data_IF_728780727039
#
_entry.id   IF_728780727039
#
_cell.length_a   1.000
_cell.length_b   1.000
_cell.length_c   1.000
_cell.angle_alpha   90.00
_cell.angle_beta   90.00
_cell.angle_gamma   90.00
#
_symmetry.space_group_name_H-M   'P 1'
#
loop_
_entity.id
_entity.type
_entity.pdbx_description
1 polymer ?
#
# COMPACT_ATOMS: atom_id res chain seq x y z
N UNK A 1 6.56 -11.13 -3.05
CA UNK A 1 5.69 -10.07 -3.36
C UNK A 1 4.05 -10.75 -3.45
N UNK A 2 3.82 -9.97 -2.03
CA UNK A 2 2.53 -10.62 -1.71
C UNK A 2 1.59 -9.44 -1.33
N UNK A 3 2.44 -8.58 -1.14
CA UNK A 3 1.38 -7.39 -0.33
C UNK A 3 0.85 -6.53 -1.34
N UNK A 4 0.49 -7.12 -2.56
CA UNK A 4 -0.75 -6.55 -3.38
C UNK A 4 -1.74 -7.34 -3.72
N UNK A 5 -1.55 -8.51 -3.05
CA UNK A 5 -2.38 -9.18 -3.26
C UNK A 5 -3.27 -9.63 -1.64
N UNK A 6 -2.41 -9.63 -0.46
CA UNK A 6 -2.62 -9.30 0.39
C UNK A 6 -3.52 -7.95 0.73
N UNK A 7 -3.11 -6.94 0.46
CA UNK A 7 -3.82 -5.42 0.71
C UNK A 7 -5.47 -5.97 -0.36
N UNK A 8 -5.48 -6.69 -1.51
CA UNK A 8 -7.07 -6.83 -2.24
C UNK A 8 -7.61 -7.32 -1.41
N UNK A 9 -7.26 -8.45 -0.85
CA UNK A 9 -7.87 -9.36 -0.03
C UNK A 9 -8.45 -8.64 1.07
N UNK A 10 -7.59 -7.73 1.67
CA UNK A 10 -8.27 -7.20 3.06
C UNK A 10 -9.21 -5.77 2.10
N UNK A 11 -9.25 -5.11 1.05
CA UNK A 11 -9.96 -4.19 0.90
C UNK A 11 -11.21 -5.35 0.05
N UNK A 12 -11.56 -6.28 -0.05
CA UNK A 12 -12.31 -6.66 -0.61
C UNK A 12 -13.55 -7.65 0.92
N UNK A 13 -12.67 -7.73 1.55
CA UNK A 13 -12.86 -8.46 2.80
C UNK A 13 -13.77 -7.14 3.84
N UNK A 14 -13.12 -5.77 3.12
CA UNK A 14 -13.61 -4.31 3.75
C UNK A 14 -14.90 -3.97 3.13
N UNK A 15 -15.07 -4.21 1.71
CA UNK A 15 -16.36 -4.11 1.19
C UNK A 15 -17.33 -4.56 1.33
N UNK A 16 -17.23 -5.99 1.96
CA UNK A 16 -18.16 -6.98 2.36
C UNK A 16 -18.65 -6.93 3.74
N UNK A 17 -17.83 -6.21 4.65
CA UNK A 17 -18.45 -5.56 5.62
C UNK A 17 -19.12 -4.63 5.66
N UNK A 18 -18.92 -3.56 5.05
CA UNK A 18 -19.20 -2.48 4.85
C UNK A 18 -20.94 -2.79 4.10
N UNK A 19 -20.78 -3.49 2.84
CA UNK A 19 -22.27 -3.98 2.94
C UNK A 19 -22.81 -4.56 3.44
N UNK A 20 -22.89 -5.56 4.60
CA UNK A 20 -23.66 -6.19 5.82
C UNK A 20 -23.47 -5.16 6.87
N UNK A 21 -22.97 -4.39 7.26
CA UNK A 21 -23.11 -2.88 7.98
C UNK A 21 -24.26 -2.24 7.37
N UNK A 22 -23.82 -1.92 6.74
CA UNK A 22 -25.27 -0.76 5.42
C UNK A 22 -26.62 -1.41 5.48
N UNK A 23 -26.46 -2.54 5.25
CA UNK A 23 -27.72 -3.65 5.29
C UNK A 23 -28.41 -3.54 6.66
N UNK A 24 -27.77 -3.84 7.98
CA UNK A 24 -27.83 -3.86 8.75
C UNK A 24 -28.36 -2.44 10.18
N UNK A 25 -27.67 -1.44 9.35
CA UNK A 25 -28.17 -0.31 9.85
C UNK A 25 -29.48 0.24 8.92
N UNK A 26 -29.71 0.24 7.65
CA UNK A 26 -30.74 0.62 6.71
C UNK A 26 -32.09 -0.41 7.45
N UNK A 27 -31.97 -1.64 7.57
CA UNK A 27 -33.00 -2.55 7.78
C UNK A 27 -33.03 -2.02 8.88
N UNK A 28 -32.76 -1.70 10.47
CA UNK A 28 -32.79 -1.33 11.30
C UNK A 28 -33.73 -0.01 11.70
N UNK A 29 -33.12 1.00 10.65
CA UNK A 29 -34.17 2.17 10.81
C UNK A 29 -35.23 2.11 9.81
N UNK A 30 -35.51 1.53 9.50
CA UNK A 30 -36.37 1.34 7.93
C UNK A 30 -37.84 1.64 8.53
N UNK A 31 -38.68 2.53 7.95
CA UNK A 31 -39.85 2.44 8.66
C UNK A 31 -40.75 1.41 7.76
N UNK A 32 -42.17 0.78 9.32
CA UNK A 32 -42.89 -0.42 8.83
C UNK A 32 -43.36 0.61 7.18
N UNK A 33 -43.32 -0.50 5.51
CA UNK A 33 -43.99 -0.37 4.53
C UNK A 33 -45.41 -0.20 4.80
N UNK A 34 -46.60 0.82 4.35
CA UNK A 34 -47.58 0.63 4.22
C UNK A 34 -48.28 0.10 3.16
N UNK A 35 -48.83 -0.83 3.71
CA UNK A 35 -49.68 -2.18 2.84
C UNK A 35 -50.67 -1.49 2.13
N UNK A 36 -50.96 -0.44 1.64
CA UNK A 36 -52.39 0.07 1.08
C UNK A 36 -52.76 -0.40 -0.09
N UNK A 37 -51.28 -1.31 -1.27
CA UNK A 37 -51.68 -2.31 -2.36
C UNK A 37 -52.34 -3.65 -1.99
N UNK A 38 -52.26 -3.92 -0.98
CA UNK A 38 -52.65 -5.73 -0.40
C UNK A 38 -54.54 -5.75 -0.54
N UNK A 39 -55.10 -4.91 -0.21
CA UNK A 39 -56.32 -4.09 -0.21
C UNK A 39 -57.18 -4.21 -1.81
N UNK A 40 -56.17 -3.77 -2.40
CA UNK A 40 -56.14 -3.72 -4.37
C UNK A 40 -56.36 -4.66 -5.04
N UNK A 41 -55.11 -5.37 -4.49
CA UNK A 41 -55.21 -6.90 -5.33
C UNK A 41 -56.48 -7.20 -5.01
N UNK A 42 -56.83 -7.95 -3.73
CA UNK A 42 -57.86 -9.05 -3.30
C UNK A 42 -59.12 -8.28 -4.13
N UNK A 43 -59.32 -7.25 -4.61
CA UNK A 43 -60.74 -6.77 -4.93
C UNK A 43 -61.31 -6.50 -6.32
N UNK A 44 -59.69 -7.12 -7.21
CA UNK A 44 -60.16 -6.78 -8.42
C UNK A 44 -59.15 -7.17 -9.57
N UNK A 45 -59.64 -8.48 -10.22
CA UNK A 45 -59.25 -9.09 -11.83
C UNK A 45 -59.09 -7.49 -12.37
N UNK A 46 -57.60 -7.09 -12.54
CA UNK A 46 -57.08 -5.80 -13.93
C UNK A 46 -55.80 -6.30 -14.06
N UNK A 47 -55.49 -6.40 -15.22
CA UNK A 47 -53.58 -6.51 -15.38
C UNK A 47 -53.17 -5.12 -15.87
N UNK A 48 -52.28 -5.19 -14.98
CA UNK A 48 -52.22 -3.63 -15.67
C UNK A 48 -50.46 -3.47 -15.28
N UNK A 49 -49.38 -3.91 -16.33
CA UNK A 49 -48.17 -2.87 -16.53
C UNK A 49 -47.07 -3.31 -15.32
N UNK A 50 -46.12 -3.58 -15.90
CA UNK A 50 -44.57 -3.64 -15.20
C UNK A 50 -43.87 -2.15 -15.13
N UNK A 51 -44.43 -1.70 -14.25
CA UNK A 51 -43.71 -0.30 -13.77
C UNK A 51 -43.50 -0.35 -12.35
N UNK A 52 -43.74 -1.01 -11.49
CA UNK A 52 -43.48 -0.76 -9.76
C UNK A 52 -42.30 -0.87 -9.56
N UNK A 53 -41.18 -0.88 -10.42
CA UNK A 53 -40.13 -1.69 -9.54
C UNK A 53 -38.99 -0.44 -9.97
N UNK A 54 -39.43 0.68 -10.12
CA UNK A 54 -38.93 1.81 -10.93
C UNK A 54 -39.37 3.21 -9.21
N UNK A 55 -40.57 2.62 -8.83
CA UNK A 55 -41.06 3.62 -8.22
C UNK A 55 -39.83 3.77 -6.36
N UNK A 56 -38.83 2.64 -6.24
CA UNK A 56 -38.51 2.64 -4.81
C UNK A 56 -37.16 3.52 -4.85
N UNK A 57 -37.08 3.79 -6.54
CA UNK A 57 -35.65 4.35 -6.59
C UNK A 57 -35.62 5.44 -6.92
N UNK A 58 -36.83 5.90 -7.54
CA UNK A 58 -37.14 7.47 -8.38
C UNK A 58 -37.59 8.60 -6.96
N UNK A 59 -38.02 8.28 -5.86
CA UNK A 59 -38.15 8.70 -4.56
C UNK A 59 -36.96 9.22 -3.72
N UNK A 60 -35.72 9.00 -4.19
CA UNK A 60 -34.35 9.27 -3.73
C UNK A 60 -33.96 10.67 -4.27
N UNK A 61 -34.44 11.25 -5.28
CA UNK A 61 -33.93 12.24 -6.18
C UNK A 61 -34.88 13.25 -6.05
N UNK A 62 -34.93 14.53 -5.09
CA UNK A 62 -35.73 15.21 -5.14
C UNK A 62 -37.32 15.11 -4.91
N UNK A 63 -37.79 15.23 -3.52
CA UNK A 63 -38.75 16.08 -3.27
C UNK A 63 -38.34 16.94 -1.37
N UNK A 64 -37.47 17.97 -1.39
CA UNK A 64 -38.19 19.10 -0.77
C UNK A 64 -37.99 18.64 0.87
N UNK A 65 -37.02 18.54 1.60
CA UNK A 65 -36.66 18.28 3.45
C UNK A 65 -38.27 18.96 4.12
N UNK A 66 -39.23 18.30 4.21
CA UNK A 66 -40.78 18.60 5.30
C UNK A 66 -40.11 18.18 6.46
N UNK A 67 -39.39 19.02 7.25
CA UNK A 67 -39.23 19.36 8.64
C UNK A 67 -40.76 19.50 9.12
N UNK A 68 -41.04 17.93 9.31
CA UNK A 68 -41.95 18.12 10.48
C UNK A 68 -41.55 17.41 11.79
N UNK A 69 -42.76 17.11 12.70
CA UNK A 69 -41.85 15.92 13.90
C UNK A 69 -41.77 14.18 13.89
N UNK A 70 -42.14 14.04 12.19
CA UNK A 70 -41.84 12.60 11.54
C UNK A 70 -41.09 12.95 10.55
N UNK A 71 -40.26 13.93 10.16
CA UNK A 71 -39.24 14.32 9.00
C UNK A 71 -38.10 13.77 9.55
N UNK A 72 -37.80 14.02 10.76
CA UNK A 72 -36.40 14.00 11.67
C UNK A 72 -35.47 12.11 10.89
N UNK A 73 -36.61 11.30 11.20
CA UNK A 73 -35.86 9.54 11.20
C UNK A 73 -35.64 9.85 9.21
N UNK A 74 -36.53 9.75 8.74
CA UNK A 74 -36.02 9.82 7.15
C UNK A 74 -35.07 10.30 6.50
N UNK A 75 -34.69 11.78 7.07
CA UNK A 75 -33.22 12.62 6.59
C UNK A 75 -32.24 12.01 7.37
N UNK A 76 -32.41 10.97 8.45
CA UNK A 76 -31.27 10.70 9.18
C UNK A 76 -30.84 9.26 8.43
N UNK A 77 -31.99 8.47 7.73
CA UNK A 77 -31.97 7.20 6.94
C UNK A 77 -31.01 7.86 5.98
N UNK A 78 -31.46 8.76 5.24
CA UNK A 78 -30.81 9.42 3.59
C UNK A 78 -29.25 9.74 3.80
N UNK A 79 -28.70 10.22 5.04
CA UNK A 79 -27.70 10.36 5.41
C UNK A 79 -26.98 8.82 5.72
N UNK A 80 -27.42 7.80 6.03
CA UNK A 80 -26.44 6.66 6.37
C UNK A 80 -26.51 5.82 5.27
N UNK A 81 -27.69 5.81 4.30
CA UNK A 81 -27.40 5.60 2.79
C UNK A 81 -26.57 6.48 2.03
N UNK A 82 -26.48 7.45 2.25
CA UNK A 82 -25.60 8.59 1.21
C UNK A 82 -23.83 8.14 1.91
N UNK A 83 -23.64 7.81 3.11
CA UNK A 83 -22.48 7.22 4.20
C UNK A 83 -21.92 6.27 3.84
N UNK A 84 -22.84 5.28 3.36
CA UNK A 84 -22.71 3.58 2.75
C UNK A 84 -22.32 3.48 1.50
N UNK A 85 -23.13 4.56 0.17
CA UNK A 85 -22.86 4.43 -0.76
C UNK A 85 -21.46 4.90 -0.91
N UNK A 86 -21.10 5.70 -0.37
CA UNK A 86 -19.65 6.60 -0.61
C UNK A 86 -18.50 5.49 -0.04
N UNK A 87 -18.54 4.97 0.44
CA UNK A 87 -17.98 4.30 1.27
C UNK A 87 -17.34 3.01 1.08
N UNK A 88 -18.85 2.25 0.58
CA UNK A 88 -18.70 1.24 -0.87
C UNK A 88 -18.01 1.52 -2.18
N UNK A 89 -18.83 2.65 -2.74
CA UNK A 89 -17.93 3.11 -4.24
C UNK A 89 -16.27 3.43 -3.94
N UNK A 90 -16.06 4.17 -3.06
CA UNK A 90 -14.45 3.86 -2.64
C UNK A 90 -13.72 2.75 -2.75
N UNK A 91 -14.13 2.30 -1.71
CA UNK A 91 -13.62 0.86 -1.64
C UNK A 91 -13.74 -0.19 -2.93
N UNK A 92 -14.82 -0.28 -3.88
CA UNK A 92 -14.72 -0.77 -4.87
C UNK A 92 -13.78 -0.21 -5.52
N UNK A 93 -13.73 1.36 -5.89
CA UNK A 93 -12.33 2.02 -6.91
C UNK A 93 -11.19 1.36 -6.05
N UNK A 94 -10.98 1.15 -5.06
CA UNK A 94 -9.84 1.03 -4.26
C UNK A 94 -9.40 -0.14 -4.98
N UNK A 95 -10.22 -1.54 -4.61
CA UNK A 95 -10.03 -2.66 -5.43
C UNK A 95 -9.71 -2.90 -6.55
N UNK A 96 -10.40 -1.82 -7.71
CA UNK A 96 -10.16 -1.82 -9.20
C UNK A 96 -8.93 -1.32 -9.24
N UNK A 97 -8.08 -0.40 -8.60
CA UNK A 97 -6.51 -0.01 -8.40
C UNK A 97 -6.01 -1.33 -8.53
N UNK A 98 -5.93 -1.53 -7.02
CA UNK A 98 -5.44 -2.08 -6.65
C UNK A 98 -5.14 -4.16 -8.19
N UNK A 99 -6.39 -4.10 -8.55
CA UNK A 99 -5.92 -5.18 -9.63
C UNK A 99 -5.68 -4.67 -11.10
N UNK A 100 -5.54 -3.40 -11.28
CA UNK A 100 -4.82 -2.41 -12.17
C UNK A 100 -3.64 -3.06 -11.56
N UNK A 101 -2.80 -2.49 -10.95
CA UNK A 101 -1.40 -2.37 -10.36
C UNK A 101 -0.76 -4.40 -10.39
N UNK A 102 -1.86 -5.47 -9.80
CA UNK A 102 -0.60 -6.48 -10.02
C UNK A 102 0.14 -6.55 -11.14
N UNK A 103 1.29 -7.40 -10.95
CA UNK A 103 2.03 -7.78 -12.30
C UNK A 103 1.07 -8.52 -13.48
N UNK A 104 1.33 -8.31 -14.67
CA UNK A 104 0.57 -8.83 -15.76
C UNK A 104 0.85 -10.44 -16.05
N UNK A 105 0.01 -10.94 -16.24
CA UNK A 105 -0.02 -12.33 -16.68
C UNK A 105 0.98 -12.59 -18.21
N UNK A 106 1.49 -11.85 -18.72
CA UNK A 106 2.95 -12.24 -19.49
C UNK A 106 3.88 -12.54 -18.74
N UNK A 107 4.03 -12.38 -17.99
CA UNK A 107 4.93 -13.39 -16.85
C UNK A 107 4.61 -14.87 -16.83
N UNK A 108 4.66 -15.46 -18.02
CA UNK A 108 5.09 -16.92 -18.19
C UNK A 108 6.29 -17.26 -17.21
N UNK A 109 6.08 -18.47 -16.90
CA UNK A 109 7.37 -18.48 -15.30
C UNK A 109 8.49 -18.81 -17.07
N UNK A 110 8.23 -19.17 -17.69
CA UNK A 110 9.71 -19.20 -18.53
C UNK A 110 10.40 -18.07 -18.73
N UNK A 111 9.59 -16.78 -18.89
CA UNK A 111 10.22 -15.49 -18.96
C UNK A 111 10.85 -14.80 -17.85
N UNK A 112 9.80 -15.43 -16.74
CA UNK A 112 10.25 -14.55 -15.07
C UNK A 112 11.09 -15.79 -15.10
N UNK A 113 11.54 -16.83 -15.46
CA UNK A 113 13.16 -17.42 -14.44
C UNK A 113 13.91 -16.71 -15.57
N UNK A 114 13.92 -16.61 -16.73
CA UNK A 114 15.47 -16.00 -17.98
C UNK A 114 15.30 -14.62 -17.10
N UNK A 115 14.25 -14.06 -16.98
CA UNK A 115 14.91 -12.44 -15.96
C UNK A 115 15.11 -12.72 -14.84
N UNK A 116 14.78 -13.43 -14.16
CA UNK A 116 15.81 -14.04 -12.18
C UNK A 116 16.91 -14.66 -12.74
N UNK A 117 17.52 -15.12 -13.68
CA UNK A 117 18.76 -15.84 -14.18
C UNK A 117 19.59 -14.95 -14.51
N UNK A 118 19.00 -13.86 -15.73
CA UNK A 118 20.16 -12.14 -16.17
C UNK A 118 19.94 -11.57 -14.83
N UNK A 119 19.24 -11.33 -14.15
CA UNK A 119 19.27 -10.43 -12.45
C UNK A 119 20.35 -11.20 -11.63
N UNK A 120 20.49 -12.45 -11.72
CA UNK A 120 21.24 -13.48 -10.96
C UNK A 120 22.94 -12.98 -11.72
N UNK A 121 23.10 -13.10 -12.76
CA UNK A 121 24.24 -12.90 -13.54
C UNK A 121 24.62 -11.40 -13.27
N UNK A 122 23.96 -11.01 -13.56
CA UNK A 122 24.21 -9.28 -13.44
C UNK A 122 24.69 -8.82 -11.97
N UNK A 123 23.94 -9.30 -10.92
CA UNK A 123 24.47 -9.39 -9.56
C UNK A 123 25.87 -10.28 -9.27
N UNK A 124 25.79 -11.10 -9.69
CA UNK A 124 27.26 -11.51 -9.71
C UNK A 124 28.27 -11.19 -10.15
N UNK A 125 28.11 -10.51 -11.91
CA UNK A 125 29.09 -9.68 -12.26
C UNK A 125 29.26 -8.19 -11.64
N UNK A 126 28.45 -7.52 -10.88
CA UNK A 126 28.78 -6.41 -10.01
C UNK A 126 29.30 -7.12 -8.93
N UNK A 127 29.20 -7.88 -8.04
CA UNK A 127 29.94 -8.79 -7.03
C UNK A 127 31.37 -8.62 -7.20
N UNK A 128 31.49 -9.38 -8.52
CA UNK A 128 33.17 -9.58 -8.45
C UNK A 128 33.75 -8.29 -9.06
N UNK A 129 32.87 -7.55 -9.66
CA UNK A 129 33.54 -5.59 -9.64
C UNK A 129 33.96 -5.09 -8.68
N UNK A 130 33.03 -5.52 -7.48
CA UNK A 130 32.89 -5.07 -5.87
C UNK A 130 34.30 -5.83 -5.46
N UNK A 131 34.40 -6.58 -5.86
CA UNK A 131 35.34 -7.50 -5.06
C UNK A 131 37.03 -7.49 -5.33
N UNK A 132 36.94 -6.48 -6.88
CA UNK A 132 38.34 -6.54 -7.54
C UNK A 132 38.67 -4.54 -6.76
N UNK A 133 37.48 -3.98 -6.76
CA UNK A 133 37.63 -2.54 -6.36
C UNK A 133 38.29 -2.84 -4.65
N UNK A 134 37.34 -3.36 -4.23
CA UNK A 134 38.05 -4.19 -2.65
C UNK A 134 39.48 -4.27 -2.56
N UNK A 135 39.63 -5.63 -2.90
CA UNK A 135 41.40 -5.78 -3.32
C UNK A 135 42.06 -5.00 -3.16
N UNK A 136 41.48 -3.91 -4.78
CA UNK A 136 43.19 -2.98 -5.44
C UNK A 136 42.46 -1.99 -3.96
N UNK A 137 41.46 -1.63 -2.94
CA UNK A 137 41.44 -0.74 -2.06
C UNK A 137 42.71 -1.22 -0.83
N UNK A 138 42.42 -2.56 -0.53
CA UNK A 138 42.99 -3.29 0.79
C UNK A 138 44.93 -3.20 0.35
N UNK A 139 45.07 -3.42 -0.79
CA UNK A 139 46.87 -3.29 -1.44
C UNK A 139 47.22 -1.92 -1.36
N UNK A 140 46.02 -1.05 -1.36
CA UNK A 140 47.13 0.49 -1.66
C UNK A 140 46.89 0.97 -0.09
N UNK A 141 46.07 0.50 0.74
CA UNK A 141 45.72 0.92 2.49
C UNK A 141 47.12 0.21 3.16
N UNK A 142 47.70 -1.16 2.50
CA UNK A 142 49.06 -1.56 2.72
C UNK A 142 50.07 -1.33 2.57
N UNK A 143 49.66 -0.55 1.40
CA UNK A 143 51.22 0.51 1.47
C UNK A 143 51.68 1.68 1.65
N UNK A 144 50.85 2.26 2.33
CA UNK A 144 49.88 3.56 2.64
C UNK A 144 50.73 2.97 4.68
N UNK A 145 50.03 2.13 5.04
CA UNK A 145 50.64 1.51 6.48
C UNK A 145 51.74 1.31 6.34
N UNK A 146 52.85 0.53 5.34
CA UNK A 146 54.26 0.91 5.24
C UNK A 146 54.63 1.83 5.23
N UNK A 147 54.64 2.71 4.55
CA UNK A 147 54.91 4.03 4.18
C UNK A 147 55.05 4.44 5.94
N UNK A 148 53.53 5.04 5.96
CA UNK A 148 54.03 5.56 7.48
C UNK A 148 54.69 4.85 8.64
N UNK A 149 54.79 3.34 8.55
CA UNK A 149 55.43 2.45 9.30
C UNK A 149 56.95 2.90 9.30
N UNK A 150 57.47 3.37 8.10
CA UNK A 150 59.38 3.63 7.71
C UNK A 150 59.39 5.09 7.82
N UNK A 151 58.10 5.68 7.82
CA UNK A 151 58.40 6.91 8.34
C UNK A 151 58.64 6.88 10.27
N UNK A 152 58.01 6.76 10.63
CA UNK A 152 57.97 6.21 11.76
C UNK A 152 58.95 6.46 12.72
N UNK A 153 59.45 4.85 11.99
CA UNK A 153 60.80 4.24 12.00
C UNK A 153 62.05 5.03 12.01
N UNK A 154 62.13 6.16 10.26
CA UNK A 154 63.11 6.87 10.29
C UNK A 154 63.33 7.64 11.07
N UNK A 155 61.71 8.49 11.49
CA UNK A 155 62.10 9.33 12.66
C UNK A 155 62.38 9.10 13.92
N UNK A 156 62.29 7.75 14.50
CA UNK A 156 63.38 7.04 15.72
C UNK A 156 64.95 7.00 15.94
N UNK A 157 64.77 6.42 14.46
CA UNK A 157 66.48 6.09 14.20
C UNK A 157 67.00 8.08 13.93
N UNK A 158 66.54 9.04 13.65
CA UNK A 158 67.32 10.67 13.43
C UNK A 158 66.84 10.82 15.20
N UNK A 159 66.16 10.35 15.89
CA UNK A 159 66.32 11.10 17.15
C UNK A 159 67.28 10.18 18.08
N UNK A 160 67.37 8.84 17.96
CA UNK A 160 68.18 7.94 18.63
C UNK A 160 70.07 7.92 18.16
N UNK A 161 69.99 8.88 16.74
CA UNK A 161 71.31 8.75 16.07
C UNK A 161 72.17 10.25 16.48
N UNK A 162 71.88 10.91 17.91
CA UNK A 162 72.26 11.97 17.97
C UNK A 162 73.37 11.54 19.35
N UNK A 163 74.61 11.81 18.55
CA UNK A 163 75.42 11.13 20.15
C UNK A 163 75.65 12.26 20.36
N UNK A 164 76.06 11.79 22.00
CA UNK A 164 76.99 12.16 23.55
C UNK A 164 78.06 12.66 23.00
N UNK A 165 78.65 13.46 22.36
CA UNK A 165 80.45 14.07 23.07
C UNK A 165 80.74 15.18 22.12
N UNK A 166 81.01 15.96 23.11
CA UNK A 166 82.23 17.16 23.01
C UNK A 166 82.19 18.16 24.05
N UNK A 167 82.96 17.91 25.34
CA UNK A 167 83.64 18.42 26.05
C UNK A 167 84.55 17.67 26.46
N UNK A 168 85.89 18.49 26.34
CA UNK A 168 87.04 17.85 26.87
C UNK A 168 87.38 18.40 28.31
N UNK A 169 88.25 16.94 29.02
CA UNK A 169 88.73 17.47 30.42
C UNK A 169 89.85 18.60 30.38
N UNK A 170 89.70 19.38 31.23
CA UNK A 170 90.94 20.83 31.26
C UNK A 170 92.28 19.62 31.93
N UNK A 171 92.95 20.57 31.86
CA UNK A 171 94.54 20.10 32.30
C UNK A 171 95.64 19.27 31.81
#
# INVERSE_FOLDING_TARGET
>A
MADRLTQLQDAVNSLADQFCNAIGVLQQCAPPASFSNIQTAINKDQPSNPTEGAQICTKISLQHCCCGLTGMFSCVLLEYAQLFAALIARTAKDVDVLIDSLPSEESTAALQAASLRQLEEENQEAAARLEEVVYRGDMLLEKIQSALADIAQSQLRTRSGAPSQLAPPES
#
